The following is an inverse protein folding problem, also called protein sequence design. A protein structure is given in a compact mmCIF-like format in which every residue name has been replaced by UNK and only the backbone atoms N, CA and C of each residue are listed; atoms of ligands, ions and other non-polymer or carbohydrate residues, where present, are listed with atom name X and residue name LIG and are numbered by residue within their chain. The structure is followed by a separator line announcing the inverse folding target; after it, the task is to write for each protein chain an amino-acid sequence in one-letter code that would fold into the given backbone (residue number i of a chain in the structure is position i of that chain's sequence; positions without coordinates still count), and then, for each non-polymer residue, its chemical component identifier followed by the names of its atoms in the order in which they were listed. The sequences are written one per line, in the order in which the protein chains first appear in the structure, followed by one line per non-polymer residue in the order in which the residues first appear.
data_IF_057803605768
#
_entry.id   IF_057803605768
#
_cell.length_a   1.000
_cell.length_b   1.000
_cell.length_c   1.000
_cell.angle_alpha   90.00
_cell.angle_beta   90.00
_cell.angle_gamma   90.00
#
_symmetry.space_group_name_H-M   'P 1'
#
loop_
_entity.id
_entity.type
_entity.pdbx_description
1 polymer ?
#
# COMPACT_ATOMS: atom_id res chain seq x y z
N UNK A 1 6.67 -18.45 -11.31
CA UNK A 1 5.17 -18.78 -12.19
C UNK A 1 5.16 -19.89 -10.31
N UNK A 2 3.39 -19.43 -10.98
CA UNK A 2 2.87 -20.27 -9.63
C UNK A 2 2.10 -21.70 -9.61
N UNK A 3 2.35 -22.15 -8.84
CA UNK A 3 1.48 -23.91 -8.72
C UNK A 3 0.78 -23.71 -7.55
N UNK A 4 -0.47 -24.15 -7.61
CA UNK A 4 -0.92 -24.99 -6.49
C UNK A 4 -0.30 -26.28 -6.31
N UNK A 5 -0.24 -26.49 -4.76
CA UNK A 5 0.23 -28.24 -4.28
C UNK A 5 -1.13 -28.65 -3.87
N UNK A 6 -1.29 -29.56 -4.03
CA UNK A 6 -2.40 -30.27 -3.31
C UNK A 6 -2.16 -31.29 -2.39
N UNK A 7 -2.76 -32.12 -1.59
CA UNK A 7 -2.41 -32.60 -0.55
C UNK A 7 -3.46 -33.43 0.02
N UNK A 8 -3.52 -35.36 -0.11
CA UNK A 8 -4.26 -35.92 0.58
C UNK A 8 -3.67 -36.94 1.19
N UNK A 9 -3.19 -37.11 2.87
CA UNK A 9 -2.31 -38.20 3.12
C UNK A 9 -1.00 -38.44 2.22
N UNK A 10 -0.62 -39.26 1.72
CA UNK A 10 0.82 -39.29 0.90
C UNK A 10 0.69 -38.82 -0.38
N UNK A 11 -0.57 -38.75 -1.32
CA UNK A 11 -0.48 -37.68 -2.07
C UNK A 11 -0.27 -36.40 -2.50
N UNK A 12 0.37 -36.46 -3.32
CA UNK A 12 0.54 -34.78 -3.41
C UNK A 12 1.05 -34.66 -4.98
N UNK A 13 0.40 -33.52 -5.62
CA UNK A 13 -0.08 -32.97 -6.76
C UNK A 13 0.18 -31.39 -6.99
N UNK A 14 0.08 -30.99 -7.93
CA UNK A 14 0.61 -29.48 -8.65
C UNK A 14 -0.21 -29.08 -10.19
N UNK A 15 -1.03 -28.05 -9.34
CA UNK A 15 -1.20 -27.36 -10.64
C UNK A 15 -0.43 -26.20 -11.54
N UNK A 16 0.60 -26.71 -12.48
CA UNK A 16 1.30 -25.93 -12.56
C UNK A 16 1.62 -26.42 -14.45
N UNK A 17 2.38 -25.27 -14.79
CA UNK A 17 2.31 -25.72 -16.59
C UNK A 17 1.29 -25.88 -17.31
N UNK A 18 0.96 -26.49 -18.22
CA UNK A 18 -0.07 -27.23 -18.85
C UNK A 18 -0.80 -27.86 -18.36
N UNK A 19 -0.65 -28.08 -17.12
CA UNK A 19 -1.91 -28.87 -16.08
C UNK A 19 -2.84 -28.09 -15.44
N UNK A 20 -3.81 -27.65 -16.30
CA UNK A 20 -5.43 -26.66 -15.84
C UNK A 20 -6.41 -27.03 -14.54
N UNK A 21 -6.31 -28.78 -14.94
CA UNK A 21 -7.37 -29.60 -13.30
C UNK A 21 -6.81 -30.35 -12.77
N UNK A 22 -7.10 -30.90 -11.76
CA UNK A 22 -6.93 -31.94 -10.77
C UNK A 22 -8.39 -32.05 -10.37
N UNK A 23 -8.72 -33.25 -10.41
CA UNK A 23 -9.85 -34.11 -10.21
C UNK A 23 -9.77 -34.40 -8.88
N UNK A 24 -11.00 -34.64 -7.96
CA UNK A 24 -10.98 -34.69 -6.53
C UNK A 24 -11.95 -36.36 -5.96
N UNK A 25 -11.76 -37.22 -6.00
CA UNK A 25 -13.11 -38.15 -5.81
C UNK A 25 -12.93 -39.98 -5.10
N UNK A 26 -13.61 -40.41 -4.97
CA UNK A 26 -13.48 -41.73 -4.62
C UNK A 26 -13.00 -42.87 -5.68
N UNK A 27 -13.29 -42.53 -6.89
CA UNK A 27 -13.01 -43.51 -7.98
C UNK A 27 -10.93 -43.09 -8.34
N UNK A 28 -10.96 -43.91 -9.08
CA UNK A 28 -9.45 -44.62 -8.64
C UNK A 28 -8.56 -43.57 -10.24
N UNK A 29 -9.65 -42.96 -10.91
CA UNK A 29 -9.73 -42.55 -11.72
C UNK A 29 -9.26 -40.66 -11.61
N UNK A 30 -9.45 -40.14 -10.40
CA UNK A 30 -9.13 -39.04 -10.22
C UNK A 30 -7.64 -38.75 -9.66
N UNK A 31 -7.01 -37.55 -10.14
CA UNK A 31 -6.18 -37.44 -9.66
C UNK A 31 -5.37 -37.56 -7.61
N UNK A 32 -6.58 -37.19 -7.24
CA UNK A 32 -6.31 -37.33 -5.99
C UNK A 32 -7.92 -38.48 -5.40
N UNK A 33 -7.36 -39.33 -5.17
CA UNK A 33 -7.82 -40.32 -4.79
C UNK A 33 -8.37 -40.62 -3.34
N UNK A 34 -9.45 -40.17 -2.61
CA UNK A 34 -10.11 -40.16 -1.78
C UNK A 34 -10.71 -41.30 -1.28
N UNK A 35 -10.56 -42.42 -0.85
CA UNK A 35 -11.09 -44.10 -0.84
C UNK A 35 -12.19 -44.13 0.54
N UNK A 36 -13.05 -42.96 0.44
CA UNK A 36 -13.96 -42.86 1.47
C UNK A 36 -15.81 -42.72 1.30
N UNK A 37 -16.18 -43.58 1.87
CA UNK A 37 -17.65 -43.77 1.13
C UNK A 37 -18.45 -42.65 1.55
N UNK A 38 -17.99 -41.49 1.89
CA UNK A 38 -18.71 -40.55 2.30
C UNK A 38 -18.40 -39.21 0.87
N UNK A 39 -17.57 -39.61 0.10
CA UNK A 39 -17.10 -38.90 -0.63
C UNK A 39 -17.58 -39.47 -2.06
N UNK A 40 -18.36 -38.94 -2.88
CA UNK A 40 -18.47 -39.20 -4.27
C UNK A 40 -17.23 -39.71 -5.14
N UNK A 41 -17.77 -40.36 -5.97
CA UNK A 41 -17.00 -41.00 -7.33
C UNK A 41 -15.97 -39.91 -7.98
N UNK A 42 -16.75 -38.81 -8.68
CA UNK A 42 -16.34 -37.51 -8.71
C UNK A 42 -16.85 -36.73 -7.78
N UNK A 43 -16.07 -36.17 -6.86
CA UNK A 43 -16.49 -35.05 -6.11
C UNK A 43 -16.47 -33.66 -6.45
N UNK A 44 -15.62 -33.51 -6.84
CA UNK A 44 -15.18 -32.09 -7.22
C UNK A 44 -13.44 -31.72 -8.16
N UNK A 45 -13.22 -30.79 -8.17
CA UNK A 45 -12.05 -30.60 -8.91
C UNK A 45 -11.37 -29.03 -8.61
N UNK A 46 -10.01 -29.22 -8.37
CA UNK A 46 -9.00 -27.84 -8.42
C UNK A 46 -8.62 -27.40 -9.81
N UNK A 47 -9.03 -26.17 -10.22
CA UNK A 47 -8.91 -25.56 -11.21
C UNK A 47 -8.06 -24.13 -11.20
N UNK A 48 -7.21 -23.96 -12.53
CA UNK A 48 -6.13 -23.30 -12.93
C UNK A 48 -6.93 -22.40 -13.90
N UNK A 49 -7.10 -21.70 -13.38
CA UNK A 49 -7.33 -20.19 -15.00
C UNK A 49 -6.68 -18.54 -14.92
N UNK A 50 -7.02 -18.29 -15.52
CA UNK A 50 -6.11 -17.32 -15.87
C UNK A 50 -5.73 -16.44 -14.29
N UNK A 51 -7.09 -15.86 -14.05
CA UNK A 51 -6.87 -15.39 -12.40
C UNK A 51 -6.70 -15.76 -11.22
N UNK A 52 -6.19 -17.14 -11.02
CA UNK A 52 -6.18 -17.72 -9.69
C UNK A 52 -6.76 -19.65 -10.02
N UNK A 53 -6.74 -19.96 -9.17
CA UNK A 53 -7.11 -20.83 -7.82
C UNK A 53 -8.66 -21.63 -7.57
N UNK A 54 -9.20 -22.42 -7.84
CA UNK A 54 -10.39 -22.54 -7.70
C UNK A 54 -10.71 -23.90 -7.63
N UNK A 55 -11.75 -24.12 -6.71
CA UNK A 55 -12.19 -25.64 -6.31
C UNK A 55 -13.74 -25.01 -6.49
N UNK A 56 -14.05 -26.77 -7.78
CA UNK A 56 -15.69 -26.49 -8.07
C UNK A 56 -16.00 -27.77 -7.76
N UNK A 57 -17.31 -27.80 -6.70
CA UNK A 57 -18.02 -29.68 -6.51
C UNK A 57 -18.66 -29.96 -7.38
N UNK A 58 -18.42 -30.73 -7.90
CA UNK A 58 -19.50 -31.65 -9.34
C UNK A 58 -20.30 -32.18 -9.06
N UNK A 59 -21.71 -31.98 -8.19
CA UNK A 59 -22.44 -32.00 -7.52
C UNK A 59 -23.05 -33.30 -6.49
N UNK A 60 -21.59 -33.10 -5.59
CA UNK A 60 -21.20 -34.36 -5.00
C UNK A 60 -22.50 -34.79 -3.64
N UNK A 61 -22.70 -35.68 -3.28
CA UNK A 61 -23.73 -36.00 -2.97
C UNK A 61 -23.95 -35.48 -1.32
N UNK A 62 -22.94 -34.73 -0.64
CA UNK A 62 -22.54 -34.65 0.39
C UNK A 62 -22.09 -33.01 0.34
N UNK A 63 -22.04 -32.64 -0.61
CA UNK A 63 -21.13 -31.17 -0.45
C UNK A 63 -19.67 -31.45 -0.24
N UNK A 64 -19.07 -29.88 -0.86
CA UNK A 64 -17.85 -29.61 -0.13
C UNK A 64 -17.99 -27.98 0.66
N UNK A 65 -16.75 -28.29 1.97
CA UNK A 65 -16.65 -27.15 2.43
C UNK A 65 -15.19 -26.56 2.28
N UNK A 66 -15.03 -25.09 1.93
CA UNK A 66 -13.59 -25.07 2.08
C UNK A 66 -13.21 -23.97 3.35
N UNK A 67 -12.35 -24.87 3.99
CA UNK A 67 -12.01 -24.22 5.52
C UNK A 67 -10.61 -23.12 5.30
N UNK A 68 -10.69 -22.41 5.42
CA UNK A 68 -9.35 -21.22 5.77
C UNK A 68 -9.17 -20.26 7.19
N UNK A 69 -8.26 -20.17 7.37
CA UNK A 69 -8.43 -19.22 9.09
C UNK A 69 -9.20 -17.61 8.97
N UNK A 70 -10.24 -17.70 7.71
CA UNK A 70 -11.21 -16.56 8.01
C UNK A 70 -12.51 -17.71 8.29
N UNK A 71 -12.55 -18.68 8.08
CA UNK A 71 -14.25 -19.18 8.65
C UNK A 71 -14.00 -20.17 7.49
N UNK A 72 -15.21 -21.04 7.38
CA UNK A 72 -15.69 -21.95 6.87
C UNK A 72 -16.73 -21.62 5.96
N UNK A 73 -16.73 -21.57 4.45
CA UNK A 73 -17.12 -21.41 3.32
C UNK A 73 -18.10 -22.64 2.55
N UNK A 74 -19.16 -22.77 2.38
CA UNK A 74 -19.95 -24.28 1.83
C UNK A 74 -19.55 -23.72 0.49
N UNK A 75 -19.08 -25.01 -0.57
CA UNK A 75 -19.13 -25.08 -1.91
C UNK A 75 -19.64 -25.57 -2.74
N UNK A 76 -20.87 -25.18 -3.39
CA UNK A 76 -21.79 -25.88 -4.05
C UNK A 76 -22.60 -25.13 -5.15
N UNK A 77 -22.07 -26.14 -6.55
CA UNK A 77 -22.17 -25.97 -8.08
C UNK A 77 -21.89 -24.39 -8.40
N UNK A 78 -20.61 -24.10 -8.03
CA UNK A 78 -19.94 -22.72 -8.34
C UNK A 78 -18.84 -22.70 -8.01
N UNK A 79 -17.60 -22.41 -8.86
CA UNK A 79 -16.53 -22.14 -8.80
C UNK A 79 -16.23 -21.12 -7.58
N UNK A 80 -15.39 -21.96 -6.40
CA UNK A 80 -15.05 -21.05 -5.27
C UNK A 80 -13.47 -20.84 -5.32
N UNK A 81 -13.39 -19.38 -5.06
CA UNK A 81 -12.00 -19.20 -5.37
C UNK A 81 -11.23 -19.51 -4.54
N UNK A 82 -9.74 -20.03 -4.38
CA UNK A 82 -8.71 -20.49 -3.38
C UNK A 82 -8.25 -19.66 -2.57
N UNK A 83 -8.13 -19.36 -1.41
CA UNK A 83 -7.19 -18.76 -0.91
C UNK A 83 -5.81 -19.12 -0.88
N UNK A 84 -4.31 -18.56 -0.34
CA UNK A 84 -3.29 -19.07 -0.46
C UNK A 84 -3.35 -20.51 0.01
N UNK A 85 -3.70 -21.01 1.01
CA UNK A 85 -3.62 -22.12 2.29
C UNK A 85 -4.97 -22.28 2.58
N UNK A 86 -5.52 -23.67 2.65
CA UNK A 86 -6.37 -23.77 3.12
C UNK A 86 -7.24 -25.94 3.36
N UNK A 87 -8.38 -25.64 3.33
CA UNK A 87 -8.43 -27.23 3.45
C UNK A 87 -9.89 -27.55 2.04
N UNK A 88 -10.23 -28.39 1.95
CA UNK A 88 -10.88 -28.89 1.15
C UNK A 88 -11.54 -29.99 2.05
N UNK A 89 -12.61 -30.15 2.63
CA UNK A 89 -13.62 -30.93 3.55
C UNK A 89 -14.60 -31.51 2.57
N UNK A 90 -14.08 -32.87 1.89
CA UNK A 90 -15.30 -33.56 0.97
C UNK A 90 -16.63 -34.47 1.56
N UNK A 91 -17.19 -34.14 1.43
CA UNK A 91 -18.93 -34.78 1.77
C UNK A 91 -18.54 -34.06 3.61
N UNK A 92 -19.66 -35.10 4.11
CA UNK A 92 -20.56 -34.32 5.80
C UNK A 92 -19.76 -33.58 6.99
N UNK A 93 -19.71 -33.62 7.74
CA UNK A 93 -19.02 -33.04 9.03
C UNK A 93 -17.75 -33.83 9.28
N UNK A 94 -17.81 -35.34 8.89
CA UNK A 94 -16.60 -36.14 9.12
C UNK A 94 -15.73 -36.39 7.81
N UNK A 95 -16.34 -35.13 6.56
CA UNK A 95 -15.52 -36.05 5.37
C UNK A 95 -13.68 -35.27 5.47
N UNK A 96 -13.47 -36.19 4.56
CA UNK A 96 -11.86 -36.42 4.98
C UNK A 96 -11.41 -34.90 4.09
N UNK A 97 -10.29 -34.48 4.59
CA UNK A 97 -9.88 -33.06 4.19
C UNK A 97 -8.98 -33.44 3.50
N UNK A 98 -8.75 -32.42 2.25
CA UNK A 98 -7.59 -32.34 0.91
C UNK A 98 -7.10 -30.57 1.21
N UNK A 99 -5.80 -30.86 1.94
CA UNK A 99 -4.88 -29.64 2.09
C UNK A 99 -4.74 -29.39 0.82
N UNK A 100 -4.74 -27.35 0.53
CA UNK A 100 -4.12 -26.93 -0.93
C UNK A 100 -2.91 -25.79 -0.52
N UNK A 101 -2.06 -25.45 -0.95
CA UNK A 101 -1.12 -24.41 -0.47
C UNK A 101 -0.32 -24.02 -1.91
N UNK A 102 -0.87 -22.55 -2.33
CA UNK A 102 -0.27 -22.12 -3.19
C UNK A 102 1.38 -21.31 -3.23
N UNK A 103 2.05 -22.04 -3.87
CA UNK A 103 3.62 -22.01 -3.88
C UNK A 103 3.54 -20.85 -5.33
N UNK A 104 4.87 -20.03 -4.94
CA UNK A 104 5.46 -19.68 -5.79
C UNK A 104 6.60 -20.70 -5.99
N UNK A 105 6.91 -20.87 -7.58
CA UNK A 105 7.87 -21.84 -8.33
C UNK A 105 9.26 -22.11 -7.83
N UNK A 106 9.82 -20.20 -7.63
CA UNK A 106 10.94 -20.06 -7.39
C UNK A 106 11.18 -19.66 -5.74
N UNK A 107 10.11 -19.54 -4.58
CA UNK A 107 10.43 -18.91 -3.53
C UNK A 107 9.57 -19.69 -2.55
N UNK A 108 8.79 -21.09 -3.18
CA UNK A 108 7.63 -22.04 -2.57
C UNK A 108 6.80 -21.17 -1.47
N UNK A 109 6.69 -20.35 -1.29
CA UNK A 109 4.92 -19.73 -1.16
C UNK A 109 4.56 -18.14 -1.22
N UNK A 110 3.65 -17.68 -1.61
CA UNK A 110 3.18 -16.42 -1.59
C UNK A 110 2.60 -16.32 -0.57
N UNK A 111 2.65 -16.15 0.70
CA UNK A 111 2.80 -15.22 1.71
C UNK A 111 2.25 -14.18 2.17
N UNK A 112 0.99 -14.01 2.22
CA UNK A 112 0.68 -12.56 2.80
C UNK A 112 1.94 -11.87 4.23
N UNK A 113 2.66 -10.79 4.20
CA UNK A 113 3.80 -11.23 4.91
C UNK A 113 4.06 -10.19 5.94
N UNK A 114 2.31 -9.85 5.76
CA UNK A 114 2.14 -9.03 7.25
C UNK A 114 1.44 -10.10 8.50
N UNK A 115 0.67 -11.15 7.90
CA UNK A 115 0.26 -11.83 8.48
C UNK A 115 0.69 -12.67 9.71
N UNK A 116 1.92 -12.90 9.84
CA UNK A 116 2.76 -13.19 11.33
C UNK A 116 2.67 -12.27 12.02
N UNK A 117 3.26 -11.05 11.63
CA UNK A 117 2.91 -9.67 12.88
C UNK A 117 1.71 -9.65 13.19
N UNK A 118 0.93 -9.66 12.14
CA UNK A 118 -0.56 -9.32 12.68
C UNK A 118 -1.03 -10.22 13.70
N UNK A 119 -0.98 -11.50 13.80
CA UNK A 119 -0.92 -12.43 14.48
C UNK A 119 -0.04 -12.59 15.90
N UNK A 120 0.73 -11.77 16.29
CA UNK A 120 1.93 -11.35 17.27
C UNK A 120 0.91 -10.15 17.92
N UNK A 121 0.59 -9.68 17.06
CA UNK A 121 -0.14 -8.12 17.53
C UNK A 121 -1.58 -8.74 18.38
N UNK A 122 -2.56 -9.44 17.84
CA UNK A 122 -3.05 -10.31 18.53
C UNK A 122 -2.83 -10.63 19.60
N UNK A 123 -1.70 -11.73 19.56
CA UNK A 123 -1.67 -12.48 20.98
C UNK A 123 -1.09 -11.26 21.68
N UNK A 124 -0.71 -9.80 21.41
CA UNK A 124 0.37 -8.93 22.65
C UNK A 124 1.54 -9.14 22.62
N UNK A 125 2.05 -9.47 21.44
CA UNK A 125 3.14 -10.10 21.69
C UNK A 125 4.00 -8.60 21.11
N UNK A 126 4.06 -7.63 21.34
CA UNK A 126 4.45 -6.92 20.59
C UNK A 126 6.02 -6.70 20.08
N UNK A 127 7.22 -7.52 20.86
CA UNK A 127 8.61 -7.42 20.58
C UNK A 127 8.65 -8.02 19.10
N UNK A 128 7.90 -9.18 19.23
CA UNK A 128 7.63 -10.09 18.00
C UNK A 128 7.26 -9.53 17.26
N UNK A 129 5.71 -8.72 17.30
CA UNK A 129 5.22 -8.48 16.09
C UNK A 129 6.30 -6.91 15.68
N UNK A 130 6.65 -6.35 16.10
CA UNK A 130 7.47 -5.85 15.67
C UNK A 130 8.82 -5.93 15.10
N UNK A 131 9.37 -7.04 15.14
CA UNK A 131 10.61 -7.59 14.72
C UNK A 131 9.85 -8.12 13.46
N UNK A 132 8.54 -9.04 13.16
CA UNK A 132 7.97 -9.40 12.00
C UNK A 132 7.81 -8.15 10.92
N UNK A 133 7.04 -6.96 11.27
CA UNK A 133 6.90 -5.97 10.22
C UNK A 133 8.26 -5.33 9.86
N UNK A 134 9.35 -5.33 10.80
CA UNK A 134 10.75 -4.69 10.79
C UNK A 134 11.25 -5.97 9.27
N UNK A 135 11.10 -6.64 9.32
CA UNK A 135 11.66 -7.83 8.39
C UNK A 135 10.78 -7.42 7.07
N UNK A 136 9.24 -7.72 7.08
CA UNK A 136 8.36 -6.67 6.06
C UNK A 136 9.11 -5.91 5.36
N UNK A 137 9.13 -4.62 6.13
CA UNK A 137 9.89 -3.86 5.82
C UNK A 137 11.39 -3.43 4.92
N UNK A 138 12.41 -4.30 5.38
CA UNK A 138 12.84 -5.42 4.49
C UNK A 138 12.67 -5.97 3.23
N UNK A 139 12.15 -6.82 3.09
CA UNK A 139 11.59 -7.54 1.80
C UNK A 139 11.20 -6.55 1.06
N UNK A 140 9.72 -6.13 1.31
CA UNK A 140 8.80 -5.31 0.68
C UNK A 140 8.96 -3.97 1.14
N UNK A 141 9.57 -2.87 1.04
CA UNK A 141 9.78 -1.98 1.26
C UNK A 141 8.64 -0.88 0.97
N UNK A 142 7.85 -0.91 0.15
CA UNK A 142 6.69 -0.53 -0.23
C UNK A 142 5.38 -0.95 0.47
N UNK A 143 5.10 -2.27 1.33
CA UNK A 143 4.26 -2.73 2.02
C UNK A 143 3.96 -1.41 2.97
N UNK A 144 3.24 -0.25 3.09
CA UNK A 144 3.16 0.94 4.08
C UNK A 144 2.78 0.53 4.90
N UNK A 145 1.68 -0.57 5.01
CA UNK A 145 0.86 -0.88 6.41
C UNK A 145 1.87 -1.46 6.99
N UNK A 146 2.93 -2.19 6.63
CA UNK A 146 3.95 -2.80 7.94
C UNK A 146 4.80 -1.45 8.78
N UNK A 147 5.06 -0.35 7.86
CA UNK A 147 5.35 0.81 8.61
C UNK A 147 4.76 0.98 9.94
N UNK A 148 3.17 1.58 9.60
CA UNK A 148 2.26 1.79 10.19
C UNK A 148 2.27 1.00 11.44
N UNK A 149 2.26 -0.56 11.33
CA UNK A 149 1.88 -1.58 12.39
C UNK A 149 3.52 -1.66 12.99
N UNK A 150 4.63 -1.58 12.39
CA UNK A 150 5.77 -1.80 13.20
C UNK A 150 5.70 -0.73 13.89
N UNK A 151 5.42 0.49 13.55
CA UNK A 151 5.34 2.17 14.63
C UNK A 151 4.05 2.14 15.95
N UNK A 152 3.08 1.10 14.91
CA UNK A 152 2.04 1.02 16.34
C UNK A 152 2.45 -0.36 17.70
N UNK A 153 2.80 -1.25 17.00
CA UNK A 153 3.53 -2.66 17.76
C UNK A 153 4.38 -1.71 18.53
N UNK A 154 5.39 -0.91 17.90
CA UNK A 154 6.66 -0.24 19.18
C UNK A 154 6.41 0.79 20.18
N UNK A 155 5.25 1.08 19.39
CA UNK A 155 4.67 2.18 20.80
C UNK A 155 3.99 1.67 21.75
N UNK A 156 2.97 0.43 21.32
CA UNK A 156 2.88 -0.19 22.80
C UNK A 156 3.85 -0.55 23.89
N UNK A 157 5.15 -0.74 22.97
CA UNK A 157 6.47 -1.27 24.06
C UNK A 157 7.59 0.34 24.52
N UNK A 158 7.03 1.11 24.22
CA UNK A 158 6.95 2.26 24.70
C UNK A 158 8.68 2.47 23.70
N UNK A 159 8.95 1.85 22.85
CA UNK A 159 9.92 2.13 22.24
C UNK A 159 9.54 3.36 21.35
N UNK A 160 9.61 4.41 21.54
CA UNK A 160 9.44 5.79 21.27
C UNK A 160 10.35 6.70 19.69
N UNK A 161 11.65 6.19 20.32
CA UNK A 161 11.92 6.40 18.62
C UNK A 161 11.84 5.48 17.92
N UNK A 162 11.57 4.09 17.32
CA UNK A 162 11.11 3.53 16.47
C UNK A 162 9.74 3.70 16.30
N UNK A 163 8.80 3.67 16.77
CA UNK A 163 7.69 4.52 17.06
C UNK A 163 7.58 5.89 16.10
N UNK A 164 8.09 6.83 16.91
CA UNK A 164 8.01 8.21 15.44
C UNK A 164 8.71 7.98 14.26
N UNK A 165 9.97 7.28 14.24
CA UNK A 165 10.35 6.92 12.99
C UNK A 165 9.50 6.30 11.88
N UNK A 166 9.22 5.18 12.21
CA UNK A 166 7.90 4.40 11.48
C UNK A 166 6.64 4.89 10.80
N UNK A 167 5.93 6.09 12.29
CA UNK A 167 5.08 6.37 11.68
C UNK A 167 5.04 7.75 10.91
N UNK A 168 6.39 8.54 10.95
CA UNK A 168 6.20 9.73 10.33
C UNK A 168 6.88 9.24 8.77
N UNK A 169 7.61 8.13 8.40
CA UNK A 169 7.63 7.20 7.53
C UNK A 169 6.11 6.94 6.98
N UNK A 170 5.60 6.48 7.45
CA UNK A 170 4.12 6.10 6.67
C UNK A 170 3.07 7.37 5.72
N UNK A 171 3.25 8.18 7.15
CA UNK A 171 2.83 9.96 7.32
C UNK A 171 3.05 10.37 5.75
N UNK A 172 4.18 10.16 5.51
CA UNK A 172 5.18 10.93 4.47
C UNK A 172 4.47 10.42 3.20
N UNK A 173 3.94 9.31 2.90
CA UNK A 173 3.23 8.92 1.73
C UNK A 173 1.93 8.91 1.71
N UNK A 174 1.21 8.50 3.20
CA UNK A 174 -0.13 8.21 3.26
C UNK A 174 -0.57 9.27 4.80
N UNK A 175 -1.48 10.89 4.51
CA UNK A 175 -1.83 11.43 5.21
C UNK A 175 -3.05 10.79 5.72
N UNK A 176 -2.64 10.63 7.17
CA UNK A 176 -3.87 9.69 7.77
C UNK A 176 -3.79 10.18 9.19
N UNK A 177 -4.64 11.18 9.59
CA UNK A 177 -5.46 11.98 10.59
C UNK A 177 -5.46 11.41 12.34
N UNK A 178 -5.91 10.17 12.05
CA UNK A 178 -5.97 9.17 13.53
C UNK A 178 -4.20 9.01 13.66
N UNK A 179 -3.34 8.71 12.80
CA UNK A 179 -2.16 8.22 12.92
C UNK A 179 -1.33 9.90 13.74
N UNK A 180 -1.50 10.61 12.65
CA UNK A 180 -1.01 11.76 13.02
C UNK A 180 -1.25 12.83 14.89
N UNK A 181 -2.47 12.07 15.35
CA UNK A 181 -2.82 12.48 16.27
C UNK A 181 -1.61 11.65 17.21
N UNK A 182 -2.09 10.31 16.81
CA UNK A 182 -0.75 9.25 17.59
C UNK A 182 0.62 9.72 18.17
N UNK A 183 0.93 10.38 16.61
CA UNK A 183 2.44 11.06 16.50
C UNK A 183 2.34 11.63 17.35
N UNK A 184 1.66 13.00 17.41
CA UNK A 184 1.75 14.19 18.32
C UNK A 184 1.50 14.15 19.66
N UNK A 185 0.66 12.88 20.06
CA UNK A 185 0.32 12.03 21.51
C UNK A 185 2.41 11.70 21.51
N UNK A 186 2.45 10.73 21.25
CA UNK A 186 4.26 10.37 21.54
C UNK A 186 5.28 11.71 21.28
N UNK A 187 4.90 12.42 20.82
CA UNK A 187 6.10 13.65 20.74
C UNK A 187 5.65 14.46 22.00
N UNK A 188 4.44 14.95 22.39
CA UNK A 188 4.54 15.40 23.67
C UNK A 188 4.87 14.39 24.94
N UNK A 189 4.90 12.80 24.78
CA UNK A 189 4.98 11.69 25.62
C UNK A 189 6.75 12.42 25.84
N UNK A 190 7.15 12.10 25.02
CA UNK A 190 8.64 12.00 25.01
C UNK A 190 9.73 13.82 24.79
N UNK A 191 8.47 14.77 24.94
CA UNK A 191 8.61 16.10 25.41
C UNK A 191 9.50 17.34 23.95
N UNK A 192 8.83 16.70 23.07
CA UNK A 192 9.03 17.35 21.62
C UNK A 192 7.58 18.08 21.63
N UNK A 193 7.41 18.94 22.13
CA UNK A 193 6.26 20.18 22.26
C UNK A 193 5.90 20.52 21.29
N UNK A 194 7.19 20.71 20.33
CA UNK A 194 7.40 21.53 19.13
C UNK A 194 6.73 21.28 17.65
N UNK A 195 7.23 19.47 17.56
CA UNK A 195 6.70 18.98 16.70
C UNK A 195 5.21 18.28 16.94
N UNK A 196 4.69 18.40 18.12
CA UNK A 196 3.41 18.09 18.36
C UNK A 196 2.55 18.93 18.25
N UNK A 197 2.71 20.14 18.23
CA UNK A 197 1.54 21.27 18.04
C UNK A 197 1.75 21.16 16.77
N UNK A 198 2.93 21.32 16.11
CA UNK A 198 2.54 21.49 14.68
C UNK A 198 2.11 20.32 13.53
N UNK A 199 1.91 19.20 14.26
CA UNK A 199 1.40 18.34 13.55
C UNK A 199 -0.12 18.18 13.78
N UNK A 200 -0.38 19.08 15.10
CA UNK A 200 -2.19 19.07 15.86
C UNK A 200 -2.62 20.50 14.40
N UNK A 201 -1.32 21.46 14.12
CA UNK A 201 -1.43 22.57 13.41
C UNK A 201 -2.42 21.74 12.31
N UNK A 202 -1.73 20.74 11.03
CA UNK A 202 -1.83 20.19 10.47
C UNK A 202 -2.74 19.06 10.19
N UNK A 203 -3.07 18.59 11.73
CA UNK A 203 -4.41 18.31 11.08
C UNK A 203 -5.89 18.60 11.76
N UNK A 204 -5.65 19.79 12.01
CA UNK A 204 -6.59 21.07 12.22
C UNK A 204 -6.95 21.46 10.70
N UNK A 205 -5.89 21.85 9.84
CA UNK A 205 -5.74 22.47 8.09
C UNK A 205 -6.87 21.14 7.60
N UNK A 206 -6.27 19.81 7.73
CA UNK A 206 -6.76 18.64 7.18
C UNK A 206 -8.35 18.50 7.35
N UNK A 207 -8.42 18.34 8.85
CA UNK A 207 -9.87 18.52 9.34
C UNK A 207 -10.14 19.43 10.31
N UNK A 208 -10.69 20.40 10.07
CA UNK A 208 -10.84 21.65 10.98
C UNK A 208 -11.87 21.43 12.11
N UNK A 209 -12.76 20.37 12.01
CA UNK A 209 -13.34 20.14 12.87
C UNK A 209 -13.04 18.93 14.22
N UNK A 210 -11.85 18.82 13.39
CA UNK A 210 -11.28 17.65 14.95
C UNK A 210 -11.04 18.95 16.21
N UNK A 211 -12.00 18.35 17.25
CA UNK A 211 -12.10 18.72 18.32
C UNK A 211 -10.65 18.49 19.38
N UNK A 212 -9.88 17.12 18.95
CA UNK A 212 -8.76 16.90 19.77
C UNK A 212 -7.41 17.72 19.49
N UNK A 213 -7.39 17.66 17.75
CA UNK A 213 -6.34 18.62 17.53
C UNK A 213 -6.39 20.25 18.19
N UNK A 214 -7.64 20.71 18.10
CA UNK A 214 -7.95 21.95 18.54
C UNK A 214 -7.44 22.12 20.22
N UNK A 215 -7.97 20.89 20.93
CA UNK A 215 -7.55 20.75 22.24
C UNK A 215 -6.45 20.93 22.49
N UNK A 216 -5.45 19.62 21.81
CA UNK A 216 -4.03 19.55 21.86
C UNK A 216 -3.26 21.15 21.56
N UNK A 217 -3.55 21.79 20.58
CA UNK A 217 -2.91 22.81 20.56
C UNK A 217 -3.04 24.29 21.66
N UNK A 218 -4.45 24.04 22.11
CA UNK A 218 -4.45 24.93 23.27
C UNK A 218 -4.06 24.40 24.61
N UNK A 219 -3.72 23.21 24.88
CA UNK A 219 -2.38 22.65 26.30
C UNK A 219 -2.00 23.10 25.95
N UNK A 220 -1.11 22.62 24.58
CA UNK A 220 -0.09 22.76 24.26
C UNK A 220 0.94 24.22 24.18
N UNK A 221 -0.31 25.41 24.16
CA UNK A 221 -0.41 26.36 24.16
C UNK A 221 0.00 27.67 25.63
N UNK A 222 -0.71 26.98 25.85
CA UNK A 222 -0.92 27.35 27.36
C UNK A 222 -0.24 26.60 28.27
N UNK A 223 0.68 25.98 28.20
CA UNK A 223 1.64 25.24 29.06
C UNK A 223 3.19 25.89 28.61
N UNK A 224 3.27 26.88 28.34
CA UNK A 224 4.36 27.34 28.03
C UNK A 224 4.87 28.46 28.98
N UNK A 225 4.85 27.75 30.46
CA UNK A 225 5.64 28.06 31.56
C UNK A 225 6.78 27.37 31.39
N UNK A 226 8.03 28.13 31.58
CA UNK A 226 9.61 27.11 31.37
C UNK A 226 9.50 26.32 32.24
N UNK A 227 9.44 25.15 32.41
CA UNK A 227 10.03 23.55 33.27
C UNK A 227 10.84 22.82 32.56
N UNK A 228 11.99 23.23 32.83
CA UNK A 228 13.24 22.68 31.82
C UNK A 228 13.37 20.81 32.67
N UNK A 229 13.39 19.77 31.91
CA UNK A 229 13.04 18.75 32.95
C UNK A 229 14.44 18.02 32.19
N UNK A 230 15.29 18.11 32.98
CA UNK A 230 16.69 16.95 33.16
C UNK A 230 16.75 15.95 32.36
N UNK A 231 17.30 15.24 31.59
CA UNK A 231 18.63 14.05 31.59
C UNK A 231 18.26 12.99 30.89
N UNK A 232 17.63 13.01 29.68
CA UNK A 232 18.00 11.51 28.65
C UNK A 232 17.98 11.93 27.22
N UNK A 233 18.90 12.04 27.23
CA UNK A 233 19.45 12.80 25.34
C UNK A 233 19.04 11.91 24.20
N UNK A 234 17.85 12.00 24.03
CA UNK A 234 17.27 12.46 22.32
C UNK A 234 18.34 13.08 21.65
N UNK A 235 19.15 12.64 20.52
CA UNK A 235 20.20 13.70 20.18
C UNK A 235 19.07 15.09 19.81
N UNK A 236 20.08 16.41 20.01
CA UNK A 236 19.57 17.83 19.86
C UNK A 236 19.74 18.12 18.53
N UNK A 237 18.58 18.60 17.91
CA UNK A 237 18.11 18.96 16.48
C UNK A 237 17.29 20.04 17.13
N UNK A 238 18.46 21.30 17.27
CA UNK A 238 17.82 23.00 18.01
C UNK A 238 17.58 23.44 16.36
N UNK A 239 16.16 23.91 16.51
CA UNK A 239 15.36 24.40 15.64
C UNK A 239 16.08 25.56 15.91
N UNK A 240 17.07 26.27 15.18
CA UNK A 240 17.54 27.65 15.39
C UNK A 240 17.27 28.31 14.02
N UNK A 241 17.01 29.19 13.14
CA UNK A 241 17.22 30.20 12.12
C UNK A 241 18.13 28.76 11.03
N UNK A 242 17.00 28.66 10.14
CA UNK A 242 17.54 28.10 9.23
C UNK A 242 18.31 28.75 8.39
N UNK A 243 19.86 28.63 8.18
CA UNK A 243 20.37 29.50 6.83
C UNK A 243 20.24 28.56 5.77
N UNK A 244 19.16 29.13 4.33
CA UNK A 244 18.99 28.10 3.42
C UNK A 244 20.29 27.80 2.45
N UNK A 245 20.52 26.62 2.43
CA UNK A 245 21.46 26.18 1.50
C UNK A 245 21.57 26.11 -0.39
N UNK A 246 21.86 26.54 -1.18
CA UNK A 246 21.71 25.82 -2.55
C UNK A 246 22.61 25.06 -3.51
N UNK A 247 22.42 24.34 -4.08
CA UNK A 247 23.02 23.10 -4.87
C UNK A 247 22.27 23.30 -6.50
N UNK A 248 22.90 22.98 -7.40
CA UNK A 248 22.69 22.49 -8.60
C UNK A 248 23.10 21.64 -8.99
N UNK A 249 22.62 20.16 -8.78
CA UNK A 249 22.73 18.70 -9.76
C UNK A 249 21.74 18.58 -10.85
N UNK A 250 21.81 18.17 -11.80
CA UNK A 250 21.20 18.20 -14.01
C UNK A 250 20.28 17.38 -13.28
N UNK A 251 19.55 17.71 -13.58
CA UNK A 251 18.66 18.91 -14.04
C UNK A 251 18.33 19.68 -12.50
N UNK A 252 18.40 19.45 -11.52
CA UNK A 252 17.59 19.64 -10.51
C UNK A 252 18.48 20.83 -9.56
N UNK A 253 17.98 21.56 -8.93
CA UNK A 253 18.16 22.77 -7.88
C UNK A 253 17.60 22.27 -6.37
N UNK A 254 18.19 21.91 -5.79
CA UNK A 254 18.68 21.54 -4.32
C UNK A 254 18.36 22.44 -3.73
N UNK A 255 17.51 22.94 -2.30
CA UNK A 255 17.12 23.99 -1.08
C UNK A 255 16.81 23.67 -0.13
N UNK A 256 17.31 24.03 0.82
CA UNK A 256 16.91 23.65 1.96
C UNK A 256 17.94 23.81 3.22
N UNK A 257 17.64 23.43 4.60
CA UNK A 257 18.16 23.55 6.22
C UNK A 257 19.69 23.11 5.56
N UNK A 258 20.64 24.01 6.32
CA UNK A 258 22.61 23.72 6.06
C UNK A 258 22.66 21.89 6.65
N UNK A 259 21.51 21.81 7.41
CA UNK A 259 21.82 20.55 8.43
C UNK A 259 20.97 19.34 7.50
N UNK A 260 20.39 19.48 6.43
CA UNK A 260 19.62 18.42 5.75
C UNK A 260 20.57 18.23 4.57
N UNK A 261 21.16 19.90 4.19
CA UNK A 261 21.86 19.40 3.16
C UNK A 261 23.34 19.02 3.82
N UNK A 262 23.49 18.47 4.54
CA UNK A 262 25.58 17.96 5.10
C UNK A 262 24.57 16.61 4.92
N UNK A 263 23.49 16.03 5.62
CA UNK A 263 22.88 14.60 5.44
C UNK A 263 22.63 13.56 4.73
N UNK A 264 21.88 14.29 3.64
CA UNK A 264 20.97 13.77 2.83
C UNK A 264 21.48 14.03 1.34
N UNK A 265 22.39 15.64 0.84
CA UNK A 265 22.56 16.36 -0.68
C UNK A 265 22.83 14.61 -1.35
N UNK A 266 23.68 14.54 -0.77
CA UNK A 266 24.58 13.26 -2.26
C UNK A 266 23.54 11.84 -2.82
N UNK A 267 23.02 11.32 -1.45
CA UNK A 267 22.08 10.08 -1.35
C UNK A 267 21.19 10.93 -2.47
N UNK A 268 20.34 12.04 -2.12
CA UNK A 268 19.10 12.62 -2.93
C UNK A 268 19.52 12.96 -3.81
N UNK A 269 20.77 13.42 -4.12
CA UNK A 269 20.68 13.97 -6.27
C UNK A 269 21.10 12.69 -6.68
N UNK A 270 21.80 11.70 -6.18
CA UNK A 270 21.89 10.22 -6.97
C UNK A 270 20.83 9.91 -7.07
N UNK A 271 19.63 9.74 -6.30
CA UNK A 271 18.20 9.00 -6.51
C UNK A 271 17.39 9.61 -7.31
N UNK A 272 17.27 11.19 -7.80
CA UNK A 272 16.41 11.95 -8.13
C UNK A 272 17.20 11.84 -9.71
N UNK A 273 18.38 11.85 -9.71
CA UNK A 273 19.19 11.03 -11.30
C UNK A 273 18.69 10.18 -11.73
N UNK A 274 18.56 9.02 -10.97
CA UNK A 274 18.21 7.80 -11.25
C UNK A 274 16.54 7.89 -11.67
N UNK A 275 15.70 8.34 -10.66
CA UNK A 275 14.46 9.01 -10.76
C UNK A 275 13.88 9.20 -12.38
N UNK A 276 14.78 10.42 -12.50
CA UNK A 276 14.25 11.49 -13.82
C UNK A 276 14.85 10.79 -15.42
N UNK A 277 15.92 9.62 -14.87
CA UNK A 277 16.20 8.72 -15.86
C UNK A 277 14.87 7.59 -15.87
N UNK A 278 15.29 6.83 -14.95
CA UNK A 278 13.92 5.66 -15.06
C UNK A 278 12.68 5.92 -15.57
N UNK A 279 12.10 6.76 -14.80
CA UNK A 279 11.10 7.34 -15.10
C UNK A 279 10.32 8.16 -16.11
N UNK A 280 11.26 8.95 -16.62
CA UNK A 280 11.39 10.17 -17.80
C UNK A 280 11.60 9.08 -19.04
N UNK A 281 12.34 7.75 -18.93
CA UNK A 281 12.08 7.18 -19.98
C UNK A 281 10.83 6.09 -19.95
N UNK A 282 10.45 5.57 -18.90
CA UNK A 282 9.21 5.17 -18.89
C UNK A 282 8.09 5.17 -19.02
N UNK A 283 8.01 7.09 -19.12
CA UNK A 283 6.82 7.45 -19.29
C UNK A 283 7.07 8.95 -20.63
N UNK A 284 8.28 8.43 -21.14
CA UNK A 284 8.59 8.99 -22.30
C UNK A 284 8.47 10.70 -22.05
N UNK A 285 8.85 10.93 -20.60
CA UNK A 285 8.69 12.88 -20.18
C UNK A 285 9.72 13.11 -19.47
N UNK A 286 10.72 14.35 -20.26
CA UNK A 286 11.76 14.61 -19.79
C UNK A 286 11.83 16.03 -19.49
N UNK A 287 11.47 16.19 -18.63
CA UNK A 287 11.67 17.73 -18.15
C UNK A 287 12.91 18.35 -18.30
N UNK A 288 12.08 19.53 -19.44
CA UNK A 288 13.97 20.54 -19.61
C UNK A 288 14.62 21.65 -18.80
N UNK A 289 13.90 22.37 -17.71
CA UNK A 289 13.94 23.20 -16.72
C UNK A 289 14.28 22.74 -16.02
N UNK A 290 14.93 23.77 -15.09
CA UNK A 290 15.56 23.27 -13.67
C UNK A 290 14.47 23.39 -13.29
N UNK A 291 14.64 21.73 -12.34
CA UNK A 291 13.98 21.39 -11.52
C UNK A 291 13.69 21.53 -9.94
N UNK A 292 13.23 22.38 -9.43
CA UNK A 292 13.29 23.07 -7.99
C UNK A 292 12.71 21.77 -6.88
N UNK A 293 13.82 21.56 -6.04
CA UNK A 293 13.37 20.54 -5.21
C UNK A 293 14.36 21.58 -3.87
N UNK A 294 12.77 21.09 -2.74
CA UNK A 294 12.85 21.88 -1.49
C UNK A 294 12.93 20.49 -0.66
N UNK A 295 14.04 21.02 0.17
CA UNK A 295 14.55 19.94 1.51
C UNK A 295 13.19 20.54 2.93
N UNK A 296 12.69 20.04 3.41
CA UNK A 296 12.51 20.33 4.79
C UNK A 296 12.37 19.45 5.67
N UNK A 297 12.23 20.16 7.28
CA UNK A 297 12.01 18.68 8.13
C UNK A 297 11.03 18.14 8.04
N UNK A 298 10.51 16.99 8.63
CA UNK A 298 9.22 16.37 8.46
C UNK A 298 8.47 17.79 9.40
N UNK A 299 6.74 17.58 9.49
CA UNK A 299 6.28 18.61 9.73
C UNK A 299 6.31 20.37 9.46
N UNK A 300 7.74 20.40 9.30
CA UNK A 300 7.95 21.88 9.28
C UNK A 300 6.76 22.53 8.38
N UNK A 301 6.67 24.10 8.81
CA UNK A 301 5.81 25.04 8.11
C UNK A 301 6.82 26.33 7.34
N UNK A 302 7.93 26.13 7.36
CA UNK A 302 9.42 26.08 6.78
C UNK A 302 9.02 26.41 5.29
N UNK A 303 8.26 26.48 4.29
CA UNK A 303 7.99 26.23 2.51
C UNK A 303 8.34 27.65 2.34
N UNK A 304 8.70 27.69 1.31
CA UNK A 304 8.78 28.80 0.08
C UNK A 304 7.45 29.05 -0.22
N UNK A 305 6.60 30.18 -0.30
CA UNK A 305 5.56 29.72 -1.62
C UNK A 305 5.20 28.68 -2.05
N UNK A 306 4.40 28.22 -2.14
CA UNK A 306 3.99 26.59 -2.45
C UNK A 306 3.85 27.16 -4.55
N UNK A 307 4.85 26.69 -4.82
CA UNK A 307 4.83 26.82 -6.37
C UNK A 307 4.91 25.11 -6.70
N UNK A 308 3.38 25.22 -7.56
CA UNK A 308 2.94 23.61 -8.05
C UNK A 308 4.14 23.07 -8.72
N UNK A 309 5.00 23.66 -9.17
CA UNK A 309 6.60 22.99 -9.70
C UNK A 309 7.45 22.76 -8.98
N UNK A 310 7.60 22.58 -8.05
CA UNK A 310 8.37 22.82 -6.84
C UNK A 310 7.78 20.74 -6.50
N UNK A 311 9.19 20.20 -6.14
CA UNK A 311 9.34 18.67 -5.85
C UNK A 311 9.59 19.08 -4.11
N UNK A 312 8.68 18.87 -3.09
CA UNK A 312 8.85 18.81 -2.19
C UNK A 312 9.19 17.70 -1.53
N UNK A 313 10.23 17.59 -0.74
CA UNK A 313 10.63 16.75 0.04
C UNK A 313 11.40 17.05 1.36
N UNK A 314 9.96 16.53 2.40
CA UNK A 314 9.57 15.88 3.73
C UNK A 314 10.96 14.85 4.51
N UNK A 315 12.16 15.47 4.97
CA UNK A 315 13.18 13.99 5.41
C UNK A 315 13.45 15.32 6.37
N UNK A 316 13.76 13.52 7.70
CA UNK A 316 14.59 13.63 8.84
C UNK A 316 15.64 12.49 8.81
N UNK A 317 17.06 13.42 8.68
CA UNK A 317 18.27 12.34 8.65
C UNK A 317 18.32 10.72 9.17
N UNK A 318 17.77 10.41 9.87
CA UNK A 318 17.50 8.94 10.05
C UNK A 318 16.83 8.38 8.98
N UNK A 319 16.54 8.79 8.66
CA UNK A 319 15.63 8.04 7.12
C UNK A 319 17.04 7.51 6.08
N UNK A 320 17.72 8.59 5.68
CA UNK A 320 18.92 7.67 5.20
C UNK A 320 19.36 6.47 5.40
N UNK A 321 19.61 6.23 6.96
CA UNK A 321 20.03 4.85 7.07
C UNK A 321 18.96 3.55 6.63
N UNK A 322 17.43 3.86 6.51
CA UNK A 322 17.06 2.76 5.65
C UNK A 322 16.84 3.27 4.33
N UNK A 323 17.74 2.91 3.59
CA UNK A 323 18.52 2.75 2.28
C UNK A 323 16.98 2.76 1.31
N UNK A 324 16.28 1.70 1.02
CA UNK A 324 15.12 1.37 0.54
C UNK A 324 13.87 2.06 0.66
N UNK A 325 13.50 2.51 2.38
CA UNK A 325 12.84 3.36 2.36
C UNK A 325 12.90 4.93 1.33
N UNK A 326 14.05 5.19 1.86
CA UNK A 326 14.46 6.50 1.17
C UNK A 326 14.38 6.49 -0.60
N UNK A 327 15.16 5.48 -1.28
CA UNK A 327 14.71 5.56 -2.39
C UNK A 327 13.08 5.42 -3.02
N UNK A 328 12.82 4.92 -2.26
CA UNK A 328 10.91 4.73 -2.39
C UNK A 328 10.15 5.87 -2.35
N UNK A 329 10.86 6.88 -1.30
CA UNK A 329 9.85 8.26 -1.09
C UNK A 329 10.61 8.96 -2.02
N UNK A 330 11.81 8.71 -2.49
CA UNK A 330 12.54 9.92 -3.49
C UNK A 330 11.41 9.60 -4.71
N UNK A 331 11.76 8.18 -4.97
CA UNK A 331 10.91 8.15 -6.33
C UNK A 331 10.01 7.84 -6.31
N UNK A 332 8.74 8.11 -5.50
CA UNK A 332 7.26 8.37 -5.61
C UNK A 332 7.54 10.02 -5.64
N UNK A 333 8.08 10.37 -4.79
CA UNK A 333 8.19 12.48 -4.86
C UNK A 333 8.01 12.79 -6.39
N UNK A 334 9.18 12.69 -7.13
CA UNK A 334 9.51 12.33 -8.48
C UNK A 334 8.37 12.05 -8.97
N UNK A 335 7.78 11.18 -9.31
CA UNK A 335 6.34 10.50 -9.69
C UNK A 335 5.00 11.27 -9.73
N UNK A 336 4.73 11.66 -7.99
CA UNK A 336 4.11 13.07 -8.24
C UNK A 336 4.52 14.26 -8.97
N UNK A 337 5.51 14.60 -8.93
CA UNK A 337 6.48 15.88 -9.86
C UNK A 337 6.12 15.31 -10.87
N UNK A 338 6.20 13.96 -11.68
CA UNK A 338 6.06 14.10 -13.01
C UNK A 338 4.75 14.00 -13.65
N UNK A 339 3.74 13.57 -12.44
CA UNK A 339 2.44 13.42 -13.23
C UNK A 339 1.83 15.06 -13.25
N UNK A 340 2.24 16.05 -12.18
CA UNK A 340 2.07 17.41 -12.57
C UNK A 340 2.54 17.68 -13.79
N UNK A 341 3.76 17.52 -14.73
CA UNK A 341 4.22 17.63 -15.53
C UNK A 341 3.17 17.77 -16.74
N UNK A 342 3.26 16.21 -16.54
CA UNK A 342 2.42 15.39 -17.64
C UNK A 342 1.17 16.05 -17.64
N UNK A 343 0.52 16.66 -16.69
CA UNK A 343 -1.01 17.20 -16.83
C UNK A 343 -0.77 18.95 -16.85
N UNK A 344 0.06 19.33 -16.73
CA UNK A 344 0.87 20.51 -16.83
C UNK A 344 -0.02 21.77 -15.36
N UNK A 345 0.29 20.71 -14.77
CA UNK A 345 0.23 21.17 -13.51
C UNK A 345 -1.35 21.94 -13.23
N UNK A 346 -2.07 21.33 -13.86
CA UNK A 346 -3.54 21.13 -13.77
C UNK A 346 -4.01 20.58 -12.33
N UNK A 347 -5.02 21.64 -11.92
CA UNK A 347 -5.86 20.95 -10.42
C UNK A 347 -6.37 19.75 -10.92
N UNK A 348 -6.25 18.49 -10.86
CA UNK A 348 -6.79 17.40 -10.94
C UNK A 348 -7.54 17.02 -9.80
N UNK A 349 -8.95 17.13 -10.06
CA UNK A 349 -9.97 16.30 -9.05
C UNK A 349 -9.87 14.87 -9.08
N UNK A 350 -8.66 14.17 -8.61
CA UNK A 350 -8.68 12.86 -9.18
C UNK A 350 -7.26 12.16 -8.00
N UNK A 351 -7.70 12.68 -6.58
CA UNK A 351 -6.08 11.88 -5.92
C UNK A 351 -5.90 10.48 -6.52
N UNK A 352 -6.54 9.71 -6.95
CA UNK A 352 -6.64 7.86 -6.97
C UNK A 352 -5.48 8.08 -7.90
N UNK A 353 -6.11 8.76 -9.39
CA UNK A 353 -5.10 8.60 -10.41
C UNK A 353 -3.83 9.10 -10.43
N UNK A 354 -3.31 10.02 -9.61
CA UNK A 354 -2.07 10.64 -8.97
C UNK A 354 -1.26 9.87 -8.28
N UNK A 355 -1.94 9.36 -7.08
CA UNK A 355 -2.06 8.59 -6.15
C UNK A 355 -1.03 7.03 -6.65
N UNK A 356 -2.09 6.61 -7.78
CA UNK A 356 -1.92 5.28 -8.40
C UNK A 356 -1.06 5.21 -9.21
N UNK A 357 -0.70 6.35 -10.18
CA UNK A 357 -0.01 6.56 -11.06
C UNK A 357 1.63 6.29 -10.06
N UNK A 358 1.39 7.66 -9.29
CA UNK A 358 3.08 7.48 -8.64
C UNK A 358 3.76 5.91 -7.59
N UNK A 359 2.42 5.44 -7.00
CA UNK A 359 2.93 3.88 -7.03
C UNK A 359 3.24 3.00 -8.03
N UNK A 360 2.37 2.90 -9.11
CA UNK A 360 2.60 2.04 -9.92
C UNK A 360 4.09 2.24 -10.71
N UNK A 361 4.75 3.66 -10.84
CA UNK A 361 6.26 4.16 -11.14
C UNK A 361 7.03 3.50 -10.12
N UNK A 362 6.83 3.39 -9.01
CA UNK A 362 7.98 3.26 -7.58
C UNK A 362 8.12 1.51 -7.36
N UNK A 363 6.57 0.88 -7.38
CA UNK A 363 6.86 -0.27 -7.26
C UNK A 363 5.56 -0.91 -8.05
N UNK A 364 6.00 -2.35 -8.72
CA UNK A 364 4.99 -3.29 -9.37
C UNK A 364 4.06 -4.04 -7.71
N UNK A 365 2.60 -4.03 -8.32
CA UNK A 365 1.96 -4.37 -7.48
C UNK A 365 2.17 -6.10 -7.01
N UNK A 366 2.37 -6.37 -5.59
CA UNK A 366 2.52 -7.60 -5.19
C UNK A 366 1.35 -8.60 -5.14
N UNK A 367 1.45 -10.01 -5.78
CA UNK A 367 0.56 -11.03 -5.79
C UNK A 367 -0.29 -10.81 -4.34
N UNK A 368 0.08 -10.96 -3.22
CA UNK A 368 -0.49 -10.92 -2.07
C UNK A 368 -1.14 -9.72 -1.87
N UNK A 369 -0.82 -8.60 -2.78
CA UNK A 369 -1.74 -7.36 -2.23
C UNK A 369 -2.96 -7.32 -3.70
N UNK A 370 -3.00 -8.12 -4.48
CA UNK A 370 -3.90 -8.43 -5.71
C UNK A 370 -5.11 -8.98 -5.04
N UNK A 371 -4.75 -10.10 -3.91
CA UNK A 371 -5.89 -10.71 -3.19
C UNK A 371 -5.96 -10.16 -1.84
N UNK A 372 -5.66 -9.28 -1.07
CA UNK A 372 -6.00 -8.40 -0.63
C UNK A 372 -7.24 -7.64 -1.03
N UNK A 373 -7.17 -7.11 -2.22
CA UNK A 373 -8.24 -6.48 -2.59
C UNK A 373 -9.75 -7.68 -2.88
N UNK A 374 -9.12 -8.61 -3.40
CA UNK A 374 -9.96 -9.47 -3.52
C UNK A 374 -10.85 -10.25 -2.03
N UNK A 375 -9.80 -10.39 -1.22
CA UNK A 375 -10.37 -10.40 0.19
C UNK A 375 -11.73 -9.58 0.80
N UNK A 376 -11.70 -8.27 0.26
CA UNK A 376 -12.85 -7.49 0.83
C UNK A 376 -13.96 -7.75 -0.07
N UNK A 377 -15.09 -8.40 0.83
CA UNK A 377 -16.43 -8.08 0.21
C UNK A 377 -17.42 -6.69 0.42
N UNK A 378 -16.65 -6.50 0.86
CA UNK A 378 -17.22 -4.91 1.22
C UNK A 378 -16.57 -3.46 0.23
N UNK A 379 -15.11 -3.72 -0.65
CA UNK A 379 -14.45 -3.22 -1.82
C UNK A 379 -15.58 -1.98 -1.92
N UNK A 380 -16.53 -2.65 -2.98
CA UNK A 380 -17.74 -1.72 -3.61
C UNK A 380 -17.90 -0.77 -2.95
N UNK A 381 -18.26 -0.62 -1.33
CA UNK A 381 -18.67 0.40 -0.74
C UNK A 381 -18.05 1.00 0.08
N UNK A 382 -16.73 1.01 -0.41
CA UNK A 382 -15.60 1.53 0.10
C UNK A 382 -14.57 2.65 -0.93
N UNK A 383 -14.54 2.13 -2.49
CA UNK A 383 -13.93 2.45 -3.15
C UNK A 383 -14.81 2.53 -4.80
N UNK A 384 -14.84 3.98 -4.95
CA UNK A 384 -15.72 4.18 -6.14
C UNK A 384 -14.99 5.53 -6.71
N UNK A 385 -14.03 4.96 -7.82
CA UNK A 385 -13.02 6.08 -8.57
C UNK A 385 -13.62 6.97 -9.13
N UNK A 386 -14.98 6.57 -9.74
CA UNK A 386 -15.87 7.59 -10.35
C UNK A 386 -16.07 8.82 -9.27
N UNK A 387 -16.83 8.00 -8.17
CA UNK A 387 -17.19 9.43 -7.34
C UNK A 387 -16.22 9.86 -6.47
N UNK A 388 -14.77 9.54 -6.73
CA UNK A 388 -14.09 10.28 -6.18
C UNK A 388 -13.50 11.19 -5.70
N UNK A 389 -13.34 12.45 -5.12
CA UNK A 389 -12.91 13.45 -5.09
C UNK A 389 -11.15 13.85 -5.25
N UNK A 390 -11.31 14.67 -5.24
CA UNK A 390 -9.83 15.50 -5.11
C UNK A 390 -8.78 14.98 -3.70
N UNK A 391 -9.83 13.98 -2.43
CA UNK A 391 -9.20 13.47 -1.38
C UNK A 391 -9.73 11.89 -1.48
N UNK A 392 -8.51 11.12 -0.74
CA UNK A 392 -8.92 9.84 -0.31
C UNK A 392 -10.33 9.20 0.11
N UNK A 393 -11.02 8.89 -0.42
CA UNK A 393 -12.71 8.30 0.15
C UNK A 393 -12.41 7.35 1.57
N UNK A 394 -11.99 8.48 2.61
CA UNK A 394 -11.82 7.69 4.17
C UNK A 394 -12.96 8.07 4.95
N UNK A 395 -13.47 6.93 5.71
CA UNK A 395 -14.79 7.29 7.11
C UNK A 395 -13.67 6.92 8.51
N UNK A 396 -12.45 7.05 8.16
CA UNK A 396 -11.89 7.12 9.73
C UNK A 396 -10.80 5.88 9.96
N UNK A 397 -10.75 4.92 9.20
CA UNK A 397 -9.77 3.79 9.59
C UNK A 397 -8.27 3.43 8.38
N UNK A 398 -7.33 3.45 9.21
CA UNK A 398 -6.17 3.00 8.40
C UNK A 398 -5.91 2.03 7.49
N UNK A 399 -7.08 1.08 7.76
CA UNK A 399 -7.28 -0.16 7.16
C UNK A 399 -7.77 0.22 5.71
N UNK A 400 -9.18 1.22 5.36
CA UNK A 400 -9.53 1.54 4.52
C UNK A 400 -8.57 3.09 3.74
N UNK A 401 -7.88 3.57 4.27
CA UNK A 401 -6.50 4.44 3.41
C UNK A 401 -5.67 3.65 2.29
N UNK A 402 -5.33 2.75 3.35
CA UNK A 402 -3.61 1.24 2.74
C UNK A 402 -4.75 0.58 1.55
N UNK A 403 -6.06 0.35 2.13
CA UNK A 403 -6.80 -0.25 0.92
C UNK A 403 -7.22 0.71 -0.24
N UNK A 404 -7.51 2.18 0.21
CA UNK A 404 -7.60 2.83 -1.23
C UNK A 404 -6.69 2.89 -2.16
N UNK A 405 -5.53 3.60 -1.04
CA UNK A 405 -4.23 3.44 -2.15
C UNK A 405 -3.79 2.01 -2.49
N UNK A 406 -3.95 1.15 -2.20
CA UNK A 406 -3.66 -0.27 -2.91
C UNK A 406 -4.78 -0.35 -4.56
N UNK A 407 -5.89 -0.40 -3.99
CA UNK A 407 -6.86 -0.30 -5.01
C UNK A 407 -6.55 0.49 -6.08
N UNK A 408 -6.01 1.88 -5.97
CA UNK A 408 -5.54 3.15 -7.18
C UNK A 408 -4.51 2.75 -7.49
N UNK A 409 -3.70 2.04 -6.98
CA UNK A 409 -2.53 1.29 -8.08
C UNK A 409 -2.88 0.02 -8.35
N UNK A 410 -3.70 -0.92 -8.47
CA UNK A 410 -4.25 -1.96 -8.95
C UNK A 410 -4.84 -1.09 -10.07
N UNK A 411 -6.28 -0.27 -9.90
CA UNK A 411 -6.68 0.15 -11.08
C UNK A 411 -6.15 0.84 -11.83
N UNK A 412 -4.97 1.96 -11.61
CA UNK A 412 -3.97 2.38 -12.57
C UNK A 412 -3.04 1.36 -13.54
N UNK A 413 -2.70 0.97 -12.81
CA UNK A 413 -1.80 -0.70 -13.49
C UNK A 413 -2.74 -1.27 -14.29
N UNK A 414 -3.80 -1.91 -13.72
CA UNK A 414 -4.70 -2.16 -14.96
C UNK A 414 -5.16 -1.49 -16.28
N UNK A 415 -5.54 0.45 -16.10
CA UNK A 415 -5.54 1.07 -16.93
C UNK A 415 -4.60 0.65 -17.91
N UNK A 416 -3.28 1.17 -17.54
CA UNK A 416 -2.09 0.98 -18.47
C UNK A 416 -1.82 -0.86 -18.72
N UNK A 417 -2.09 -1.27 -18.06
CA UNK A 417 -2.26 -3.16 -19.20
C UNK A 417 -3.42 -3.00 -19.96
N UNK A 418 -4.33 -2.91 -19.99
CA UNK A 418 -5.45 -2.93 -21.29
C UNK A 418 -5.46 -2.00 -22.03
N UNK A 419 -5.03 -1.00 -21.83
CA UNK A 419 -4.36 0.43 -22.68
C UNK A 419 -3.55 0.86 -23.36
N UNK A 420 -2.18 0.63 -23.01
CA UNK A 420 -0.91 0.83 -22.96
C UNK A 420 -0.82 2.17 -22.33
N UNK A 421 0.97 2.32 -22.11
CA UNK A 421 0.78 3.59 -21.24
C UNK A 421 0.88 5.26 -22.11
N UNK A 422 0.84 4.66 -24.14
CA UNK A 422 0.99 5.89 -24.54
C UNK A 422 -0.62 6.12 -24.45
N UNK A 423 -2.23 5.55 -24.03
CA UNK A 423 -3.47 6.00 -23.91
C UNK A 423 -3.52 6.95 -22.79
N UNK A 424 -2.72 6.48 -21.54
CA UNK A 424 -2.89 7.16 -20.23
C UNK A 424 -1.75 8.64 -20.70
N UNK A 425 -0.63 8.46 -21.89
CA UNK A 425 -0.35 9.74 -22.07
C UNK A 425 -1.24 10.95 -22.33
N UNK A 426 -1.68 10.14 -23.93
CA UNK A 426 -3.06 10.92 -23.83
C UNK A 426 -4.58 11.52 -23.00
N UNK A 427 -4.77 10.45 -22.23
CA UNK A 427 -5.64 11.25 -20.67
C UNK A 427 -5.20 12.03 -19.97
N UNK A 428 -4.23 12.41 -19.93
CA UNK A 428 -3.47 13.33 -19.22
C UNK A 428 -3.22 14.72 -19.99
N UNK A 429 -3.50 14.45 -21.30
CA UNK A 429 -3.18 15.52 -22.09
C UNK A 429 -4.59 16.17 -22.19
N UNK A 430 -5.95 15.27 -22.60
CA UNK A 430 -7.27 15.22 -22.57
C UNK A 430 -7.10 16.08 -21.38
N UNK A 431 -6.83 15.32 -19.67
CA UNK A 431 -7.28 16.24 -18.52
C UNK A 431 -6.86 17.75 -18.73
N UNK A 432 -5.60 17.94 -18.97
CA UNK A 432 -5.10 19.11 -19.43
C UNK A 432 -5.97 19.96 -19.63
N UNK A 433 -6.81 19.65 -21.05
CA UNK A 433 -7.91 20.49 -21.56
C UNK A 433 -9.02 20.68 -21.31
N UNK A 434 -9.24 19.52 -20.00
CA UNK A 434 -10.92 19.71 -19.78
C UNK A 434 -10.90 19.90 -18.51
N UNK A 435 -10.15 19.74 -18.07
CA UNK A 435 -10.02 19.41 -15.70
C UNK A 435 -10.80 18.79 -15.35
N UNK A 436 -11.35 17.85 -16.85
CA UNK A 436 -12.37 17.07 -15.97
C UNK A 436 -12.02 15.61 -16.23
N UNK A 437 -12.33 14.76 -15.17
CA UNK A 437 -11.86 13.14 -15.53
C UNK A 437 -12.97 12.35 -16.77
N UNK A 438 -14.20 12.67 -16.01
CA UNK A 438 -15.13 11.75 -16.33
C UNK A 438 -15.10 12.44 -18.23
N UNK A 439 -14.96 13.93 -18.26
CA UNK A 439 -14.79 14.47 -19.62
C UNK A 439 -13.54 13.78 -20.55
N UNK A 440 -12.14 13.83 -20.14
CA UNK A 440 -11.45 13.38 -20.03
C UNK A 440 -11.43 11.88 -20.80
N UNK A 441 -11.75 10.38 -19.83
CA UNK A 441 -12.68 9.26 -20.48
C UNK A 441 -13.16 9.39 -21.70
N UNK A 442 -14.73 9.94 -21.56
CA UNK A 442 -15.31 9.77 -22.41
C UNK A 442 -14.45 10.12 -24.25
N UNK A 443 -13.78 11.26 -24.02
CA UNK A 443 -13.54 11.85 -25.32
C UNK A 443 -12.49 10.50 -25.87
N UNK A 444 -12.06 9.83 -24.78
CA UNK A 444 -11.24 8.81 -25.09
C UNK A 444 -11.80 7.37 -25.62
N UNK A 445 -13.58 7.49 -25.56
CA UNK A 445 -14.23 6.25 -25.63
C UNK A 445 -13.92 5.22 -24.85
N UNK A 446 -14.15 5.68 -23.81
CA UNK A 446 -13.94 5.28 -22.48
C UNK A 446 -15.06 5.74 -21.28
N UNK A 447 -15.56 4.95 -19.87
CA UNK A 447 -15.74 6.08 -18.84
C UNK A 447 -15.26 5.11 -17.52
N UNK A 448 -15.00 5.97 -16.80
CA UNK A 448 -14.39 5.58 -15.50
C UNK A 448 -15.35 4.75 -15.06
N UNK A 449 -16.63 4.81 -15.02
CA UNK A 449 -17.25 3.25 -14.66
C UNK A 449 -17.21 2.46 -15.36
N UNK A 450 -16.98 2.14 -16.62
CA UNK A 450 -16.56 1.20 -17.05
C UNK A 450 -15.14 0.36 -17.01
N UNK A 451 -13.99 1.81 -16.93
CA UNK A 451 -12.80 1.21 -16.58
C UNK A 451 -12.96 0.44 -15.05
N UNK A 452 -13.69 1.19 -14.21
CA UNK A 452 -13.90 0.41 -12.57
C UNK A 452 -14.34 -0.72 -12.62
N UNK A 453 -15.51 -0.95 -13.48
CA UNK A 453 -16.46 -2.41 -13.88
C UNK A 453 -15.23 -3.32 -14.13
N UNK A 454 -14.20 -3.24 -15.15
CA UNK A 454 -13.69 -3.78 -15.88
C UNK A 454 -12.61 -4.39 -15.10
N UNK A 455 -11.90 -3.44 -14.49
CA UNK A 455 -11.12 -3.46 -13.50
C UNK A 455 -11.47 -4.48 -12.34
N UNK A 456 -12.49 -4.32 -11.98
CA UNK A 456 -13.11 -5.22 -10.45
C UNK A 456 -13.52 -6.97 -11.20
N UNK A 457 -13.91 -6.82 -12.13
CA UNK A 457 -14.33 -8.39 -12.84
C UNK A 457 -12.88 -9.07 -12.94
N UNK A 458 -11.81 -8.15 -13.34
CA UNK A 458 -10.38 -8.29 -13.88
C UNK A 458 -9.68 -8.98 -12.27
N UNK A 459 -9.86 -8.07 -11.69
CA UNK A 459 -9.52 -8.96 -10.04
C UNK A 459 -10.40 -9.56 -9.35
N UNK A 460 -11.30 -9.76 -10.07
CA UNK A 460 -12.18 -11.22 -9.57
C UNK A 460 -13.03 -11.18 -8.38
N UNK A 461 -13.56 -9.64 -8.75
CA UNK A 461 -14.91 -9.34 -8.10
C UNK A 461 -16.00 -9.11 -8.64
N UNK A 462 -16.95 -9.67 -8.16
CA UNK A 462 -18.51 -9.60 -8.74
C UNK A 462 -19.07 -8.12 -9.03
N UNK A 463 -20.02 -8.08 -9.75
CA UNK A 463 -20.83 -7.05 -10.00
C UNK A 463 -21.26 -6.68 -8.57
#
# INVERSE_FOLDING_TARGET
MRLLHVKFGTIEKQLEGDVSELNVGRQRTNDIVVQENTVSRQHGRFLRLEDGYYFEDLKSRNGSMLITDEGIIPVWDTRSPLPEVGWIRLGGADGPMVRFEEKDAATGRVKNPLKPGIVQLNDKAFDAATAAFEAVITEYPGEWSAYYFSGASARMEENWELAVRRFEQYLLVQPHVPVMMELAKIYRTIGVEERAVEISRRVVQLAPGNARAHAAIEVMSGGMQSEDPTGEQLPEMGVGSFDMATERVHPFEITGPAILMKAVREPLSALLSAAWKTQGERCDCWPKQTIPVWLRLPWSDDAPESSPDTIGIEMDPQYVADTEFFKRYIYYSYAQYLFAVITGFSDVDSWWLKEGFARMLTEDLQPYQEKQLQSVRKMAEWVSFAAAGSMPPVNGSQYQLAFTCLASQSFVSFICRSRGFEWMRQLFTTLKATSELNTAFKQMGWSVEMAELEWRHAIGIPE
#
